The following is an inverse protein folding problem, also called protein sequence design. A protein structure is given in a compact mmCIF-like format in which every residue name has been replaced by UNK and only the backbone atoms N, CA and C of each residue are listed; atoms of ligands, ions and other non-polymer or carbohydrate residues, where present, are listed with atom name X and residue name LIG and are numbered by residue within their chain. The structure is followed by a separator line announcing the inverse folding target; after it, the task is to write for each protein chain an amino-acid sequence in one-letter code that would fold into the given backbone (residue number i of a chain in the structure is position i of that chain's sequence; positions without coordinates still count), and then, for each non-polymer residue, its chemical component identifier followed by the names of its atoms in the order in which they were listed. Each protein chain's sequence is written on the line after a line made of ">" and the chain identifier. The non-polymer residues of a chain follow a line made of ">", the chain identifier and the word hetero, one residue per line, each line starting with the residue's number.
data_IF_474468893293
#
_entry.id   IF_474468893293
#
_cell.length_a   1.000
_cell.length_b   1.000
_cell.length_c   1.000
_cell.angle_alpha   90.00
_cell.angle_beta   90.00
_cell.angle_gamma   90.00
#
_symmetry.space_group_name_H-M   'P 1'
#
loop_
_entity.id
_entity.type
_entity.pdbx_description
1 polymer ?
#
# COMPACT_ATOMS: atom_id res chain seq x y z
N UNK A 1 17.68 -8.04 -23.39
CA UNK A 1 17.27 -7.07 -23.36
C UNK A 1 16.27 -6.83 -22.42
N UNK A 2 15.80 -6.35 -20.92
CA UNK A 2 14.30 -6.85 -20.37
C UNK A 2 13.61 -5.09 -20.02
N UNK A 3 12.57 -5.05 -20.24
CA UNK A 3 12.05 -4.29 -19.75
C UNK A 3 11.36 -4.27 -18.17
N UNK A 4 11.38 -3.62 -17.39
CA UNK A 4 10.78 -3.92 -15.62
C UNK A 4 9.46 -3.01 -15.88
N UNK A 5 8.49 -3.33 -15.58
CA UNK A 5 7.23 -2.08 -15.83
C UNK A 5 6.39 -2.78 -13.78
N UNK A 6 6.38 -1.37 -14.41
CA UNK A 6 5.49 -0.93 -12.78
C UNK A 6 4.40 0.04 -12.90
N UNK A 7 3.58 0.30 -12.03
CA UNK A 7 2.41 1.37 -12.00
C UNK A 7 2.70 2.41 -11.51
N UNK A 8 3.69 2.86 -10.55
CA UNK A 8 4.20 3.70 -10.17
C UNK A 8 5.26 3.66 -9.46
N UNK A 9 6.28 4.90 -10.27
CA UNK A 9 7.96 4.90 -9.14
C UNK A 9 7.69 6.17 -8.64
N UNK A 10 7.41 5.63 -7.22
CA UNK A 10 7.50 6.58 -5.78
C UNK A 10 9.01 6.67 -5.42
N UNK A 11 9.01 6.51 -4.43
CA UNK A 11 10.60 6.48 -4.04
C UNK A 11 11.59 5.79 -4.96
N UNK A 12 11.15 4.69 -5.80
CA UNK A 12 12.22 4.14 -6.59
C UNK A 12 12.70 3.06 -6.26
N UNK A 13 12.64 2.39 -4.99
CA UNK A 13 13.23 1.58 -3.81
C UNK A 13 13.25 0.32 -4.58
N UNK A 14 11.75 -0.06 -5.09
CA UNK A 14 11.41 -1.45 -5.35
C UNK A 14 11.97 -1.52 -6.80
N UNK A 15 11.85 -0.43 -7.54
CA UNK A 15 12.73 -0.60 -9.17
C UNK A 15 13.98 -0.86 -8.86
N UNK A 16 14.71 0.04 -8.12
CA UNK A 16 16.56 -0.11 -7.94
C UNK A 16 16.60 -1.40 -7.18
N UNK A 17 16.02 -2.25 -6.91
CA UNK A 17 16.04 -3.72 -5.58
C UNK A 17 15.68 -4.63 -7.46
N UNK A 18 14.47 -4.39 -7.99
CA UNK A 18 14.35 -5.23 -8.74
C UNK A 18 15.42 -5.44 -10.30
N UNK A 19 15.42 -3.93 -10.46
CA UNK A 19 16.66 -3.67 -11.59
C UNK A 19 18.29 -4.78 -11.23
N UNK A 20 18.92 -4.03 -9.72
CA UNK A 20 19.73 -4.84 -9.38
C UNK A 20 19.77 -6.50 -9.20
N UNK A 21 18.68 -6.92 -8.93
CA UNK A 21 18.42 -8.57 -8.75
C UNK A 21 18.43 -9.19 -10.57
N UNK A 22 17.66 -8.48 -11.19
CA UNK A 22 18.18 -8.67 -12.58
C UNK A 22 19.32 -8.48 -13.24
N UNK A 23 20.19 -7.99 -13.20
CA UNK A 23 21.54 -7.60 -13.52
C UNK A 23 22.32 -8.82 -12.57
N UNK A 24 21.94 -8.69 -11.64
CA UNK A 24 22.76 -9.64 -11.30
C UNK A 24 22.66 -11.10 -11.37
N UNK A 25 21.44 -11.52 -11.71
CA UNK A 25 20.98 -12.83 -11.87
C UNK A 25 20.95 -13.91 -13.56
N UNK A 26 20.26 -12.58 -14.05
CA UNK A 26 20.15 -12.19 -15.68
C UNK A 26 21.15 -12.09 -16.45
N UNK A 27 21.96 -11.18 -15.86
CA UNK A 27 23.18 -10.29 -16.90
C UNK A 27 22.73 -9.98 -18.32
N UNK A 28 20.95 -9.32 -17.90
CA UNK A 28 20.95 -8.60 -19.62
C UNK A 28 22.03 -7.93 -19.83
N UNK A 29 21.70 -7.26 -21.49
CA UNK A 29 22.28 -6.58 -21.88
C UNK A 29 22.31 -5.46 -21.55
N UNK A 30 20.94 -5.14 -21.24
CA UNK A 30 20.05 -3.64 -20.75
C UNK A 30 18.80 -4.11 -19.97
N UNK A 31 18.38 -3.21 -19.57
CA UNK A 31 17.36 -3.13 -18.09
C UNK A 31 17.06 -2.04 -18.25
N UNK A 32 15.72 -1.54 -18.91
CA UNK A 32 15.18 -0.23 -18.84
C UNK A 32 13.57 -0.54 -17.71
N UNK A 33 13.43 0.84 -17.45
CA UNK A 33 12.13 0.37 -16.60
C UNK A 33 11.04 2.03 -17.59
N UNK A 34 9.72 1.32 -17.20
CA UNK A 34 8.53 1.90 -17.75
C UNK A 34 7.07 1.85 -16.69
N UNK A 35 7.15 2.77 -16.16
CA UNK A 35 5.52 3.45 -15.19
C UNK A 35 4.52 4.00 -16.39
N UNK A 36 3.72 4.02 -15.25
CA UNK A 36 2.07 4.42 -15.75
C UNK A 36 2.55 6.22 -15.07
N UNK A 37 3.14 6.22 -13.83
CA UNK A 37 3.32 7.78 -13.08
C UNK A 37 4.75 7.32 -12.81
N UNK A 38 5.70 8.77 -12.68
CA UNK A 38 6.66 8.82 -11.72
C UNK A 38 7.07 10.55 -11.19
N UNK A 39 7.13 9.89 -9.62
CA UNK A 39 6.83 10.95 -8.57
C UNK A 39 8.05 11.72 -8.50
N UNK A 40 8.43 12.67 -9.70
CA UNK A 40 10.30 13.02 -9.64
C UNK A 40 10.26 13.36 -8.41
N UNK A 41 9.79 14.44 -7.45
CA UNK A 41 10.19 15.26 -6.40
C UNK A 41 10.89 14.22 -5.07
N UNK A 42 10.36 12.78 -5.47
CA UNK A 42 10.94 12.08 -4.32
C UNK A 42 11.35 10.67 -4.64
N UNK A 43 11.55 10.91 -5.98
CA UNK A 43 12.07 9.22 -7.02
C UNK A 43 13.45 9.55 -7.02
N UNK A 44 13.85 8.20 -6.21
CA UNK A 44 15.63 7.59 -6.39
C UNK A 44 16.15 7.68 -7.84
N UNK A 45 15.41 7.41 -8.76
CA UNK A 45 15.86 6.72 -10.11
C UNK A 45 14.15 7.04 -11.26
N UNK A 46 14.73 7.86 -12.60
CA UNK A 46 14.38 7.95 -13.66
C UNK A 46 13.93 7.45 -14.41
N UNK A 47 12.42 6.65 -14.16
CA UNK A 47 11.95 5.37 -15.48
C UNK A 47 12.46 6.23 -16.66
N UNK A 48 13.18 5.31 -17.54
CA UNK A 48 13.24 5.59 -19.33
C UNK A 48 11.93 5.93 -19.56
N UNK A 49 10.84 5.46 -19.71
CA UNK A 49 9.01 5.39 -20.16
C UNK A 49 8.19 5.79 -18.52
N UNK A 50 7.78 6.71 -19.33
CA UNK A 50 6.64 7.11 -17.95
C UNK A 50 5.35 7.35 -18.72
N UNK A 51 4.17 7.65 -18.45
CA UNK A 51 3.02 8.43 -19.12
C UNK A 51 3.17 9.45 -18.75
N UNK A 52 3.36 9.63 -16.92
CA UNK A 52 2.77 10.70 -16.49
C UNK A 52 4.08 11.19 -15.49
N UNK A 53 3.89 12.49 -15.39
CA UNK A 53 5.50 12.91 -14.40
C UNK A 53 4.24 13.95 -13.45
N UNK A 54 4.62 13.63 -12.30
CA UNK A 54 3.68 13.60 -10.93
C UNK A 54 4.68 14.61 -10.08
N UNK A 55 4.91 15.85 -10.38
CA UNK A 55 5.74 17.25 -9.79
C UNK A 55 5.32 17.27 -8.04
N UNK A 56 4.73 17.09 -7.66
CA UNK A 56 4.31 17.01 -5.98
C UNK A 56 3.89 15.51 -5.52
N UNK A 57 4.12 15.37 -4.12
CA UNK A 57 4.05 13.76 -3.71
C UNK A 57 2.81 14.12 -3.51
N UNK A 58 1.75 12.90 -3.52
CA UNK A 58 0.04 12.66 -4.02
C UNK A 58 0.08 11.13 -3.87
N UNK A 59 -0.71 10.80 -2.62
CA UNK A 59 -1.32 9.44 -2.47
C UNK A 59 -2.20 8.79 -3.74
N UNK A 60 -1.09 7.73 -4.45
CA UNK A 60 -2.38 6.53 -5.45
C UNK A 60 -2.80 6.04 -5.52
N UNK A 61 -3.93 6.00 -5.55
CA UNK A 61 -4.55 4.41 -4.94
C UNK A 61 -5.59 4.00 -6.34
N UNK A 62 -5.17 2.95 -6.66
CA UNK A 62 -5.28 2.01 -8.17
C UNK A 62 -6.41 1.13 -7.76
N UNK A 63 -7.66 0.84 -8.53
CA UNK A 63 -8.26 0.14 -7.88
C UNK A 63 -7.95 -1.59 -7.87
N UNK A 64 -6.40 -2.50 -8.04
CA UNK A 64 -6.22 -3.17 -7.62
C UNK A 64 -5.32 -3.24 -6.53
N UNK A 65 -4.97 -1.66 -6.04
CA UNK A 65 -4.01 -1.55 -4.60
C UNK A 65 -5.30 -1.19 -3.60
N UNK A 66 -6.66 -0.99 -3.95
CA UNK A 66 -7.41 -0.20 -2.97
C UNK A 66 -7.45 -1.37 -1.98
N UNK A 67 -7.84 -2.92 -1.38
CA UNK A 67 -7.93 -3.10 -0.46
C UNK A 67 -6.98 -3.49 0.79
N UNK A 68 -5.55 -3.44 -0.45
CA UNK A 68 -4.38 -3.50 0.33
C UNK A 68 -4.24 -2.06 1.19
N UNK A 69 -4.50 -0.86 0.73
CA UNK A 69 -4.34 0.23 1.38
C UNK A 69 -5.47 0.37 2.48
N UNK A 70 -6.92 -0.30 1.92
CA UNK A 70 -7.25 -0.51 3.62
C UNK A 70 -7.04 -1.28 4.42
N UNK A 71 -6.18 -2.41 4.13
CA UNK A 71 -6.11 -2.97 5.10
C UNK A 71 -4.47 -1.90 5.98
N UNK A 72 -3.58 -1.49 5.29
CA UNK A 72 -2.44 -0.51 5.80
C UNK A 72 -2.89 0.24 6.52
N UNK A 73 -3.70 1.07 6.27
CA UNK A 73 -4.92 2.02 7.39
C UNK A 73 -5.62 1.40 8.32
N UNK A 74 -5.76 -0.02 8.23
CA UNK A 74 -6.48 -0.51 9.61
C UNK A 74 -5.62 -0.68 10.36
N UNK A 75 -4.19 -1.17 10.23
CA UNK A 75 -2.96 -1.35 10.66
C UNK A 75 -2.56 -0.21 11.67
N UNK A 76 -2.78 1.09 10.42
CA UNK A 76 -2.29 2.04 11.74
C UNK A 76 -3.19 2.54 12.22
N UNK A 77 -4.52 2.62 11.81
CA UNK A 77 -5.37 3.26 12.63
C UNK A 77 -5.47 2.01 14.48
N UNK A 78 -5.06 0.80 14.59
CA UNK A 78 -5.17 0.29 15.48
C UNK A 78 -4.12 0.01 16.31
N UNK A 79 -2.70 0.47 15.49
CA UNK A 79 -1.54 1.14 16.05
C UNK A 79 -1.25 2.31 17.04
N UNK A 80 -2.07 3.47 16.16
CA UNK A 80 -2.12 4.94 16.58
C UNK A 80 -3.39 5.54 17.42
N UNK A 81 -3.99 4.90 17.18
CA UNK A 81 -5.66 5.43 17.92
C UNK A 81 -6.31 5.02 18.88
N UNK A 82 -4.93 4.61 20.41
CA UNK A 82 -5.56 4.70 21.32
C UNK A 82 -6.55 3.76 21.92
N UNK A 83 -7.10 2.88 20.94
CA UNK A 83 -8.38 2.46 21.27
C UNK A 83 -7.99 0.86 21.50
N UNK A 84 -8.64 -0.11 22.76
CA UNK A 84 -8.30 -1.16 22.57
C UNK A 84 -8.81 -2.12 22.21
N UNK A 85 -9.89 -1.42 21.31
CA UNK A 85 -10.65 -2.43 20.55
C UNK A 85 -11.51 -1.47 19.45
N UNK A 86 -11.98 -1.90 18.74
CA UNK A 86 -12.60 -1.08 17.52
C UNK A 86 -13.91 -1.86 17.10
N UNK A 87 -14.82 -1.44 17.20
CA UNK A 87 -15.98 -1.81 15.91
C UNK A 87 -16.02 -1.75 14.58
N UNK A 88 -17.10 -2.47 13.34
CA UNK A 88 -16.85 -2.43 12.01
C UNK A 88 -17.24 -0.93 11.92
N UNK A 89 -18.34 -0.41 12.52
CA UNK A 89 -18.77 1.03 12.24
C UNK A 89 -17.94 2.12 12.67
N UNK A 90 -17.03 1.83 13.51
CA UNK A 90 -15.90 3.13 14.47
C UNK A 90 -14.98 2.74 13.08
N UNK A 91 -14.12 1.77 12.61
CA UNK A 91 -13.12 1.57 12.06
C UNK A 91 -14.28 2.49 10.41
N UNK A 92 -14.80 2.58 10.18
CA UNK A 92 -15.29 2.76 8.63
C UNK A 92 -15.62 4.63 8.94
N UNK A 93 -16.40 5.15 10.13
CA UNK A 93 -16.37 6.33 11.02
C UNK A 93 -15.00 7.38 10.65
N UNK A 94 -13.77 6.17 11.19
CA UNK A 94 -12.30 6.74 11.49
C UNK A 94 -11.93 6.81 9.99
N UNK A 95 -12.04 6.95 9.00
CA UNK A 95 -11.36 6.81 8.01
C UNK A 95 -11.58 8.59 7.69
N UNK A 96 -12.43 8.76 6.76
CA UNK A 96 -13.20 10.50 6.95
C UNK A 96 -11.92 11.35 7.89
N UNK A 97 -11.84 10.98 8.85
CA UNK A 97 -10.78 12.04 9.92
C UNK A 97 -9.89 11.94 9.63
N UNK A 98 -9.17 10.46 9.61
CA UNK A 98 -7.74 10.16 9.81
C UNK A 98 -7.39 10.22 8.01
N UNK A 99 -7.85 9.93 7.40
CA UNK A 99 -7.30 9.49 5.75
C UNK A 99 -8.21 10.50 4.60
N UNK A 100 -9.25 11.24 5.17
CA UNK A 100 -10.27 11.80 3.62
C UNK A 100 -10.88 11.09 3.07
N UNK A 101 -10.86 9.39 3.48
CA UNK A 101 -11.08 8.54 2.34
C UNK A 101 -12.76 7.78 3.15
N UNK A 102 -13.48 7.13 2.47
CA UNK A 102 -14.80 6.52 2.52
C UNK A 102 -14.83 5.45 1.49
N UNK A 103 -15.32 4.35 2.21
CA UNK A 103 -15.10 3.33 0.73
C UNK A 103 -16.45 2.22 1.66
N UNK A 104 -17.11 1.76 1.01
CA UNK A 104 -18.29 0.56 1.01
C UNK A 104 -17.93 0.00 2.16
N UNK A 105 -18.58 -0.48 2.73
CA UNK A 105 -18.85 -1.46 4.38
C UNK A 105 -17.87 -2.58 3.95
N UNK A 106 -18.55 -3.46 2.50
CA UNK A 106 -17.49 -4.61 2.29
C UNK A 106 -16.45 -4.22 2.28
N UNK A 107 -15.34 -3.35 1.94
CA UNK A 107 -13.95 -3.15 1.53
C UNK A 107 -13.50 -2.85 3.19
N UNK A 108 -14.42 -2.54 4.45
CA UNK A 108 -13.66 -2.66 5.45
C UNK A 108 -13.92 -3.88 6.20
N UNK A 109 -14.93 -4.49 5.97
CA UNK A 109 -15.10 -6.04 6.36
C UNK A 109 -14.33 -6.83 5.43
N UNK A 110 -13.63 -7.04 4.00
CA UNK A 110 -12.39 -7.41 3.58
C UNK A 110 -11.70 -7.20 3.78
N UNK A 111 -11.11 -6.47 4.24
CA UNK A 111 -9.87 -5.66 5.15
C UNK A 111 -9.52 -6.52 5.96
N UNK A 112 -10.90 -6.25 7.40
CA UNK A 112 -10.59 -7.04 8.46
C UNK A 112 -10.19 -8.15 8.71
N UNK A 113 -11.41 -9.00 7.81
CA UNK A 113 -10.78 -10.59 7.41
C UNK A 113 -9.86 -11.10 7.28
N UNK A 114 -9.46 -9.98 6.17
CA UNK A 114 -7.76 -10.75 5.87
C UNK A 114 -6.98 -10.28 6.93
N UNK A 115 -7.05 -9.49 7.75
CA UNK A 115 -6.23 -9.17 9.18
C UNK A 115 -6.13 -10.03 10.23
N UNK A 116 -7.31 -10.66 10.33
CA UNK A 116 -7.26 -12.06 11.19
C UNK A 116 -6.64 -13.24 10.30
N UNK A 117 -7.43 -13.42 9.12
CA UNK A 117 -6.17 -14.71 8.55
C UNK A 117 -4.92 -14.47 8.86
N UNK A 118 -4.38 -12.87 8.96
CA UNK A 118 -3.20 -12.81 9.22
C UNK A 118 -2.48 -13.38 10.33
N UNK A 119 -3.47 -13.19 11.39
CA UNK A 119 -3.63 -13.67 12.65
C UNK A 119 -2.95 -12.00 13.50
N UNK A 120 -3.28 -10.64 12.54
CA UNK A 120 -3.16 -9.49 13.28
C UNK A 120 -3.86 -9.06 14.25
N UNK A 121 -5.23 -9.23 13.62
CA UNK A 121 -6.56 -8.75 14.35
C UNK A 121 -7.05 -10.51 15.19
N UNK A 122 -7.93 -10.17 16.25
CA UNK A 122 -8.94 -11.16 16.34
C UNK A 122 -10.44 -10.34 16.90
N UNK A 123 -11.56 -11.59 16.48
CA UNK A 123 -12.81 -10.59 16.76
C UNK A 123 -13.27 -11.42 18.41
N UNK A 124 -13.73 -10.23 19.29
CA UNK A 124 -14.18 -10.50 20.22
C UNK A 124 -15.65 -9.92 20.68
N UNK A 125 -16.53 -10.62 21.32
CA UNK A 125 -17.98 -10.37 21.25
C UNK A 125 -18.24 -9.08 19.92
N UNK A 126 -18.22 -8.96 18.77
CA UNK A 126 -18.25 -8.09 17.59
C UNK A 126 -17.34 -7.28 17.52
N UNK A 127 -16.08 -7.13 18.22
CA UNK A 127 -15.57 -6.15 18.22
C UNK A 127 -13.75 -6.71 17.82
N UNK A 128 -13.03 -5.52 17.45
CA UNK A 128 -11.41 -6.28 16.87
C UNK A 128 -11.11 -5.68 17.39
N UNK A 129 -9.85 -6.48 17.82
CA UNK A 129 -8.71 -6.37 18.96
C UNK A 129 -7.43 -6.70 18.28
N UNK A 130 -6.40 -5.74 18.62
CA UNK A 130 -4.71 -5.66 17.73
C UNK A 130 -4.10 -7.23 18.76
N UNK A 131 -3.71 -8.09 17.90
CA UNK A 131 -2.56 -9.15 19.01
C UNK A 131 -1.21 -8.90 18.54
N UNK A 132 -0.60 -9.37 19.54
CA UNK A 132 1.14 -9.11 19.81
C UNK A 132 1.60 -9.24 18.63
N UNK A 133 1.29 -9.96 16.90
CA UNK A 133 1.74 -9.79 15.52
C UNK A 133 1.52 -8.38 15.40
N UNK A 134 0.11 -7.37 15.41
CA UNK A 134 0.31 -6.07 15.03
C UNK A 134 0.71 -4.78 15.72
N UNK A 135 0.94 -5.26 17.17
CA UNK A 135 1.58 -4.30 18.14
C UNK A 135 3.05 -4.21 18.21
#
# INVERSE_FOLDING_TARGET
>A
KVLLVDDIADTGDSLILAKKTLEADCKPAEVKIATMQWISPVCKIKPEYYVDEVKEWIWYQYPWTRLEDIIDFIRRLFREGGKESWGLEEIAGAFPEWYGLSYEERWYKAAVEWLIKFGELEEVDGRYRATEKLR
#
